data_IF_076210474027
#
_entry.id   IF_076210474027
#
_cell.length_a   1.000
_cell.length_b   1.000
_cell.length_c   1.000
_cell.angle_alpha   90.00
_cell.angle_beta   90.00
_cell.angle_gamma   90.00
#
_symmetry.space_group_name_H-M   'P 1'
#
loop_
_entity.id
_entity.type
_entity.pdbx_description
1 polymer ?
#
# COMPACT_ATOMS: atom_id res chain seq x y z
N UNK A 1 -1.52 14.42 0.80
CA UNK A 1 -1.50 13.38 0.01
C UNK A 1 -0.55 13.19 -1.23
N UNK A 2 -0.21 14.08 -2.39
CA UNK A 2 0.66 13.96 -3.56
C UNK A 2 2.11 13.23 -2.69
N UNK A 3 2.41 13.93 -1.59
CA UNK A 3 4.00 13.88 -0.55
C UNK A 3 3.61 11.96 -0.35
N UNK A 4 2.72 11.57 0.28
CA UNK A 4 2.55 10.68 0.73
C UNK A 4 2.27 9.68 -0.55
N UNK A 5 2.06 9.69 -1.68
CA UNK A 5 1.84 8.86 -2.59
C UNK A 5 3.12 8.85 -3.05
N UNK A 6 3.71 9.94 -3.24
CA UNK A 6 5.30 9.91 -3.66
C UNK A 6 6.29 9.03 -3.15
N UNK A 7 6.11 9.47 -2.10
CA UNK A 7 6.98 8.35 -1.00
C UNK A 7 6.81 7.06 -1.14
N UNK A 8 5.25 6.95 -1.12
CA UNK A 8 5.25 5.06 -0.98
C UNK A 8 5.22 4.65 -2.34
N UNK A 9 5.28 5.47 -3.59
CA UNK A 9 6.06 5.16 -4.96
C UNK A 9 7.39 4.72 -5.17
N UNK A 10 8.12 5.76 -4.56
CA UNK A 10 9.41 5.76 -4.51
C UNK A 10 9.92 4.51 -3.17
N UNK A 11 9.62 3.97 -2.29
CA UNK A 11 9.85 3.29 -1.32
C UNK A 11 9.15 1.87 -2.02
N UNK A 12 8.44 1.51 -3.05
CA UNK A 12 7.93 0.58 -3.57
C UNK A 12 8.82 -0.29 -5.12
N UNK A 13 9.33 1.41 -5.69
CA UNK A 13 10.08 1.17 -6.56
C UNK A 13 11.90 0.48 -5.88
N UNK A 14 12.13 1.20 -4.65
CA UNK A 14 13.29 0.91 -4.05
C UNK A 14 13.27 -0.29 -3.80
N UNK A 15 12.04 -1.13 -3.44
CA UNK A 15 11.79 -2.36 -3.17
C UNK A 15 12.14 -3.19 -4.41
N UNK A 16 11.52 -2.66 -5.55
CA UNK A 16 11.71 -3.70 -6.84
C UNK A 16 13.10 -3.36 -7.27
N UNK A 17 13.66 -2.77 -6.91
CA UNK A 17 14.70 -2.30 -7.41
C UNK A 17 16.37 -3.14 -6.62
N UNK A 18 16.27 -3.42 -5.18
CA UNK A 18 16.68 -4.52 -5.01
C UNK A 18 16.53 -5.73 -5.15
N UNK A 19 15.56 -5.99 -4.96
CA UNK A 19 15.15 -7.71 -5.80
C UNK A 19 16.25 -8.00 -7.18
N UNK A 20 16.45 -7.06 -7.69
CA UNK A 20 16.91 -6.81 -9.20
C UNK A 20 18.79 -6.76 -8.58
N UNK A 21 19.17 -5.97 -8.10
CA UNK A 21 20.47 -5.49 -7.54
C UNK A 21 20.99 -6.71 -7.15
N UNK A 22 20.36 -7.16 -5.92
CA UNK A 22 20.77 -8.96 -5.45
C UNK A 22 21.58 -9.51 -6.24
N UNK A 23 20.72 -10.16 -7.48
CA UNK A 23 21.60 -10.69 -8.14
C UNK A 23 22.61 -10.58 -8.74
N UNK A 24 22.54 -9.31 -9.14
CA UNK A 24 23.88 -8.17 -10.01
C UNK A 24 24.91 -8.28 -9.27
N UNK A 25 24.41 -7.78 -8.22
CA UNK A 25 25.85 -7.65 -6.84
C UNK A 25 26.31 -9.12 -6.37
N UNK A 26 25.73 -9.96 -6.47
CA UNK A 26 25.95 -11.43 -5.97
C UNK A 26 27.57 -12.03 -6.20
N UNK A 27 27.72 -11.49 -7.36
CA UNK A 27 29.70 -11.97 -8.31
C UNK A 27 30.34 -10.81 -7.42
N UNK A 28 30.29 -9.59 -7.17
CA UNK A 28 30.85 -8.11 -7.16
C UNK A 28 30.90 -7.94 -5.52
N UNK A 29 30.34 -7.76 -4.70
CA UNK A 29 29.85 -7.45 -3.49
C UNK A 29 28.93 -8.56 -3.11
N UNK A 30 29.27 -9.68 -2.23
CA UNK A 30 28.66 -10.84 -1.77
C UNK A 30 27.97 -10.49 -0.54
N UNK A 31 28.48 -9.60 0.29
CA UNK A 31 28.14 -9.10 1.57
C UNK A 31 26.62 -8.24 1.58
N UNK A 32 26.48 -7.20 0.53
CA UNK A 32 25.67 -6.69 -0.18
C UNK A 32 24.15 -7.47 -0.52
N UNK A 33 25.36 -8.31 -1.32
CA UNK A 33 23.83 -9.41 -2.04
C UNK A 33 22.95 -10.21 -0.67
N UNK A 34 23.99 -10.75 0.03
CA UNK A 34 23.46 -11.68 1.30
C UNK A 34 22.60 -10.43 2.25
N UNK A 35 22.99 -9.44 2.68
CA UNK A 35 22.15 -8.70 3.55
C UNK A 35 21.02 -8.38 2.77
N UNK A 36 20.43 -7.91 1.80
CA UNK A 36 19.52 -7.76 0.83
C UNK A 36 18.59 -9.16 0.26
N UNK A 37 19.30 -10.83 0.31
CA UNK A 37 18.72 -11.97 0.35
C UNK A 37 18.10 -12.15 1.97
N UNK A 38 19.00 -11.52 2.79
CA UNK A 38 18.11 -12.20 4.28
C UNK A 38 17.26 -11.41 4.33
N UNK A 39 17.29 -9.74 3.73
CA UNK A 39 15.87 -9.02 4.22
C UNK A 39 14.78 -9.86 3.80
N UNK A 40 14.91 -10.06 2.21
CA UNK A 40 13.68 -10.69 1.59
C UNK A 40 13.12 -12.08 2.39
N UNK A 41 14.49 -12.78 2.50
CA UNK A 41 14.17 -14.16 3.39
C UNK A 41 12.84 -13.96 4.23
N UNK A 42 12.92 -13.23 5.12
CA UNK A 42 11.27 -13.01 6.05
C UNK A 42 10.40 -12.88 5.13
N UNK A 43 10.10 -12.78 4.18
CA UNK A 43 8.47 -12.51 3.33
C UNK A 43 8.52 -13.28 2.14
N UNK A 44 10.00 -14.45 1.73
CA UNK A 44 9.32 -15.17 0.80
C UNK A 44 10.71 -16.38 0.89
N UNK A 45 10.50 -17.17 0.34
CA UNK A 45 11.27 -19.03 0.53
C UNK A 45 12.47 -18.80 -0.53
N UNK A 46 12.20 -18.38 -1.22
CA UNK A 46 13.61 -18.21 -2.15
C UNK A 46 13.91 -19.18 -2.72
N UNK A 47 13.74 -19.64 -3.37
CA UNK A 47 13.50 -21.37 -4.02
C UNK A 47 14.16 -21.59 -4.73
N UNK A 48 15.08 -21.88 -5.53
CA UNK A 48 15.75 -21.43 -7.30
C UNK A 48 14.87 -21.95 -7.60
N UNK A 49 14.51 -22.95 -8.02
CA UNK A 49 13.38 -23.68 -8.80
C UNK A 49 12.03 -23.14 -9.01
N UNK A 50 11.78 -21.85 -7.91
CA UNK A 50 11.23 -20.70 -8.42
C UNK A 50 11.32 -19.38 -8.61
N UNK A 51 12.18 -19.44 -8.36
CA UNK A 51 12.99 -17.64 -9.27
C UNK A 51 13.60 -17.65 -10.21
N UNK A 52 13.59 -16.19 -10.66
CA UNK A 52 14.07 -15.97 -11.78
C UNK A 52 15.92 -15.74 -11.82
N UNK A 53 16.42 -16.35 -12.87
CA UNK A 53 17.83 -15.95 -12.70
C UNK A 53 18.51 -14.75 -14.00
N UNK A 54 19.74 -13.94 -13.21
CA UNK A 54 20.52 -12.75 -13.91
C UNK A 54 21.84 -13.12 -13.69
N UNK A 55 22.61 -13.41 -14.88
CA UNK A 55 24.11 -14.05 -14.58
C UNK A 55 24.21 -14.62 -13.42
N UNK A 56 23.58 -15.79 -13.63
CA UNK A 56 23.52 -17.24 -12.74
C UNK A 56 23.37 -17.04 -11.40
N UNK A 57 22.96 -15.65 -10.86
CA UNK A 57 22.76 -15.97 -9.50
C UNK A 57 21.02 -15.55 -9.70
N UNK A 58 20.36 -16.21 -8.54
CA UNK A 58 19.02 -16.02 -8.68
C UNK A 58 18.32 -15.06 -7.94
N UNK A 59 16.61 -14.54 -8.56
CA UNK A 59 16.53 -13.14 -7.75
C UNK A 59 16.08 -12.90 -6.15
N UNK A 60 16.65 -12.08 -5.52
CA UNK A 60 15.45 -11.71 -4.21
C UNK A 60 14.59 -12.61 -3.53
N UNK A 61 13.49 -12.58 -4.68
CA UNK A 61 12.06 -13.31 -4.40
C UNK A 61 11.75 -14.25 -5.66
N UNK A 62 11.10 -15.38 -5.69
CA UNK A 62 10.54 -16.29 -6.05
C UNK A 62 9.31 -15.58 -7.34
N UNK A 63 9.27 -15.92 -8.25
CA UNK A 63 8.85 -15.59 -9.70
C UNK A 63 6.99 -14.95 -9.64
N UNK A 64 6.22 -15.52 -8.33
CA UNK A 64 5.36 -15.28 -7.78
C UNK A 64 5.34 -13.80 -6.99
N UNK A 65 6.29 -13.76 -5.80
CA UNK A 65 6.60 -12.58 -5.12
C UNK A 65 7.28 -11.61 -5.91
N UNK A 66 7.99 -11.37 -7.48
CA UNK A 66 8.51 -10.93 -8.17
C UNK A 66 7.15 -10.16 -8.91
N UNK A 67 6.45 -11.01 -9.14
CA UNK A 67 4.95 -10.29 -9.95
C UNK A 67 4.10 -9.64 -9.18
N UNK A 68 4.06 -9.52 -7.35
CA UNK A 68 3.41 -8.69 -6.63
C UNK A 68 3.66 -7.76 -6.62
N UNK A 69 5.53 -7.77 -6.79
CA UNK A 69 6.12 -6.53 -6.35
C UNK A 69 5.86 -5.62 -7.38
N UNK A 70 6.06 -6.07 -8.43
CA UNK A 70 6.07 -5.71 -9.95
C UNK A 70 4.69 -5.16 -9.76
N UNK A 71 3.66 -5.79 -9.99
CA UNK A 71 2.37 -5.24 -9.98
C UNK A 71 1.64 -3.97 -9.41
N UNK A 72 1.97 -4.47 -7.83
CA UNK A 72 2.53 -3.02 -7.29
C UNK A 72 3.23 -2.01 -7.41
N UNK A 73 3.98 -2.19 -8.26
CA UNK A 73 4.86 -0.50 -8.81
C UNK A 73 4.15 0.16 -9.24
N UNK A 74 3.94 -0.86 -10.45
CA UNK A 74 2.89 -0.35 -11.60
C UNK A 74 1.78 0.14 -11.43
N UNK A 75 0.91 -0.30 -10.77
CA UNK A 75 -0.62 -0.03 -10.12
C UNK A 75 -0.03 1.24 -8.94
N UNK A 76 0.81 1.36 -8.55
CA UNK A 76 1.32 2.50 -7.80
C UNK A 76 1.49 3.79 -8.76
N UNK A 77 2.35 3.57 -9.45
CA UNK A 77 2.56 4.50 -11.07
C UNK A 77 1.37 5.24 -11.22
N UNK A 78 0.09 4.91 -11.46
CA UNK A 78 -0.81 4.66 -12.46
C UNK A 78 -1.83 4.85 -11.44
N UNK A 79 -2.05 5.09 -10.29
CA UNK A 79 -2.71 5.04 -9.51
C UNK A 79 -3.68 6.79 -9.44
N UNK A 80 -3.04 7.59 -9.50
CA UNK A 80 -3.49 8.93 -9.64
C UNK A 80 -4.57 9.14 -11.22
N UNK A 81 -3.67 8.19 -12.28
CA UNK A 81 -4.80 8.35 -13.44
C UNK A 81 -5.72 8.14 -13.15
N UNK A 82 -6.05 6.54 -12.10
CA UNK A 82 -6.65 5.71 -12.07
C UNK A 82 -8.39 6.18 -10.76
N UNK A 83 -7.40 6.54 -10.27
CA UNK A 83 -8.43 7.25 -8.98
C UNK A 83 -7.88 8.48 -7.95
N UNK A 84 -8.54 9.25 -7.47
CA UNK A 84 -8.06 10.78 -7.16
C UNK A 84 -7.51 10.26 -5.82
N UNK A 85 -6.10 10.61 -5.46
CA UNK A 85 -5.22 10.61 -4.14
C UNK A 85 -5.97 10.98 -3.18
N UNK A 86 -7.08 11.30 -3.05
CA UNK A 86 -8.11 11.63 -1.73
C UNK A 86 -9.18 10.70 -1.44
N UNK A 87 -9.84 9.68 -2.25
CA UNK A 87 -10.38 8.70 -2.06
C UNK A 87 -10.40 7.74 -1.46
N UNK A 88 -10.94 8.24 -0.28
CA UNK A 88 -10.72 6.89 1.00
C UNK A 88 -12.12 5.96 1.20
N UNK A 89 -13.01 6.10 0.20
CA UNK A 89 -13.61 4.92 0.08
C UNK A 89 -12.96 3.45 -0.78
N UNK A 90 -13.59 2.51 -0.06
CA UNK A 90 -13.02 1.07 0.27
C UNK A 90 -13.26 0.39 -1.16
N UNK A 91 -13.01 -0.30 -2.06
CA UNK A 91 -13.38 -1.25 -3.11
C UNK A 91 -13.96 -1.88 -2.47
N UNK A 92 -15.27 -2.34 -2.94
CA UNK A 92 -16.21 -4.24 -2.73
C UNK A 92 -14.76 -4.93 -2.26
N UNK A 93 -14.37 -5.63 -1.17
CA UNK A 93 -13.39 -6.86 -1.09
C UNK A 93 -13.63 -8.39 -1.90
N UNK A 94 -14.74 -8.53 -2.56
CA UNK A 94 -14.71 -9.08 -4.44
C UNK A 94 -13.87 -9.02 -4.29
N UNK A 95 -13.41 -8.26 -5.27
CA UNK A 95 -12.18 -7.64 -6.20
C UNK A 95 -11.07 -8.05 -5.61
N UNK A 96 -10.70 -8.19 -4.63
CA UNK A 96 -9.45 -8.77 -3.80
C UNK A 96 -9.52 -9.91 -4.23
N UNK A 97 -11.28 -10.97 -3.82
CA UNK A 97 -10.92 -12.25 -3.38
C UNK A 97 -10.75 -12.71 -4.87
N UNK A 98 -11.10 -11.98 -6.05
CA UNK A 98 -11.13 -12.46 -7.04
C UNK A 98 -9.87 -12.17 -7.79
N UNK A 99 -8.98 -11.14 -7.71
CA UNK A 99 -8.23 -11.49 -7.75
C UNK A 99 -6.60 -12.30 -7.03
N UNK A 100 -7.24 -12.72 -6.01
CA UNK A 100 -6.56 -14.15 -5.36
C UNK A 100 -6.61 -15.32 -5.61
N UNK A 101 -8.00 -15.87 -6.37
CA UNK A 101 -8.47 -16.89 -6.78
C UNK A 101 -7.83 -17.77 -8.11
N UNK A 102 -7.22 -16.93 -9.04
CA UNK A 102 -6.14 -17.32 -10.32
C UNK A 102 -4.74 -17.56 -9.39
N UNK A 103 -4.52 -17.44 -8.27
CA UNK A 103 -3.17 -17.60 -8.04
C UNK A 103 -3.07 -18.57 -6.47
N UNK A 104 -4.50 -18.75 -5.95
CA UNK A 104 -4.88 -19.72 -5.33
C UNK A 104 -5.44 -20.94 -6.25
N UNK A 105 -5.39 -21.05 -7.48
CA UNK A 105 -5.78 -21.68 -8.45
C UNK A 105 -4.43 -22.58 -8.90
N UNK A 106 -3.79 -21.68 -9.71
CA UNK A 106 -2.02 -21.89 -9.62
C UNK A 106 -1.52 -22.53 -8.66
N UNK A 107 -1.52 -22.55 -7.21
CA UNK A 107 -1.38 -22.90 -5.96
C UNK A 107 -1.40 -24.16 -5.71
N UNK A 108 -2.51 -24.18 -5.75
CA UNK A 108 -3.63 -24.99 -5.67
C UNK A 108 -3.48 -27.07 -6.63
N UNK A 109 -3.44 -26.31 -7.80
CA UNK A 109 -3.22 -27.27 -9.06
C UNK A 109 -1.25 -27.61 -8.74
N UNK A 110 -0.29 -27.20 -8.08
CA UNK A 110 0.77 -27.71 -8.05
C UNK A 110 0.96 -28.39 -6.85
N UNK A 111 -0.05 -28.05 -5.98
CA UNK A 111 0.02 -28.33 -4.30
C UNK A 111 -0.28 -30.03 -4.47
N UNK A 112 -1.40 -30.46 -5.06
CA UNK A 112 -1.72 -31.30 -5.83
C UNK A 112 -1.38 -32.33 -6.64
N UNK A 113 -0.35 -31.91 -7.21
CA UNK A 113 0.72 -32.92 -8.38
C UNK A 113 -0.28 -32.51 -9.76
N UNK A 114 -1.38 -31.97 -9.87
CA UNK A 114 -2.06 -32.07 -11.27
C UNK A 114 -1.47 -31.22 -11.82
N UNK A 115 -0.78 -30.17 -11.56
CA UNK A 115 -0.40 -29.19 -13.11
C UNK A 115 1.04 -28.65 -12.19
N UNK A 116 2.60 -28.56 -12.88
CA UNK A 116 3.20 -27.75 -12.33
C UNK A 116 2.92 -26.22 -13.15
N UNK A 117 3.08 -25.57 -12.12
CA UNK A 117 3.21 -24.05 -12.51
C UNK A 117 4.15 -23.41 -13.01
N UNK A 118 3.78 -22.40 -14.14
CA UNK A 118 5.33 -21.55 -14.85
C UNK A 118 5.77 -20.76 -13.41
N UNK A 119 7.19 -20.16 -14.19
CA UNK A 119 7.38 -18.66 -13.89
C UNK A 119 6.41 -17.67 -14.14
N UNK A 120 5.74 -17.94 -16.01
CA UNK A 120 4.89 -16.94 -16.40
C UNK A 120 3.74 -16.69 -15.44
N UNK A 121 3.17 -18.06 -15.35
CA UNK A 121 1.72 -18.15 -14.46
C UNK A 121 2.08 -17.80 -13.31
N UNK A 122 3.18 -17.42 -12.36
CA UNK A 122 3.37 -17.51 -11.45
C UNK A 122 3.80 -15.56 -11.24
N UNK A 123 4.32 -15.43 -11.92
CA UNK A 123 4.33 -13.92 -12.30
C UNK A 123 3.21 -13.17 -12.55
N UNK A 124 2.24 -13.60 -13.66
CA UNK A 124 0.84 -12.88 -13.84
C UNK A 124 -0.22 -12.82 -12.62
N UNK A 125 -0.02 -14.10 -11.83
CA UNK A 125 -1.01 -14.54 -10.97
C UNK A 125 -0.89 -13.41 -9.66
N UNK A 126 0.86 -13.26 -9.36
CA UNK A 126 1.08 -12.53 -8.60
C UNK A 126 0.59 -10.63 -8.96
N UNK A 127 1.34 -10.60 -10.11
CA UNK A 127 0.82 -9.31 -11.17
C UNK A 127 -0.08 -8.73 -10.59
N UNK A 128 -1.43 -9.52 -10.43
CA UNK A 128 -2.42 -9.30 -10.44
C UNK A 128 -3.14 -9.14 -9.40
N UNK A 129 -2.68 -9.68 -8.46
CA UNK A 129 -2.86 -9.34 -6.70
C UNK A 129 -2.37 -8.35 -6.49
N UNK A 130 -1.27 -8.32 -6.39
CA UNK A 130 0.04 -6.91 -6.68
C UNK A 130 -0.91 -6.05 -6.93
N UNK A 131 -1.43 -5.65 -8.02
CA UNK A 131 -1.95 -4.60 -8.73
C UNK A 131 -3.28 -4.08 -8.07
N UNK A 132 -4.40 -5.44 -7.62
CA UNK A 132 -5.55 -5.18 -7.04
C UNK A 132 -4.83 -4.47 -5.73
N UNK A 133 -4.13 -5.20 -5.15
CA UNK A 133 -3.91 -4.92 -3.91
C UNK A 133 -3.89 -3.07 -3.46
N UNK A 134 -3.40 -2.22 -4.53
CA UNK A 134 -3.34 -0.78 -4.30
C UNK A 134 -4.38 -0.39 -4.23
N UNK A 135 -5.40 -0.55 -4.45
CA UNK A 135 -6.89 -0.02 -4.77
C UNK A 135 -7.18 -0.16 -3.21
N UNK A 136 -6.66 -1.48 -2.34
CA UNK A 136 -6.69 -0.95 -0.28
C UNK A 136 -5.52 -0.32 -0.12
N UNK A 137 -4.40 -0.42 -0.22
CA UNK A 137 -3.51 0.17 0.71
C UNK A 137 -3.39 1.63 0.43
N UNK A 138 -3.87 2.07 -0.84
CA UNK A 138 -3.97 3.69 -0.63
C UNK A 138 -4.86 4.11 0.06
N UNK A 139 -6.31 3.70 -0.06
CA UNK A 139 -6.78 4.41 1.24
C UNK A 139 -7.13 4.13 2.19
N UNK A 140 -6.28 2.87 2.52
CA UNK A 140 -5.81 2.88 4.43
C UNK A 140 -4.98 3.95 4.41
N UNK A 141 -4.13 4.15 3.83
CA UNK A 141 -3.10 5.49 3.94
C UNK A 141 -3.52 6.37 3.94
N UNK A 142 -4.32 7.34 2.87
CA UNK A 142 -5.07 8.37 2.83
C UNK A 142 -6.16 8.34 4.19
N UNK A 143 -6.29 7.22 4.54
CA UNK A 143 -7.07 7.65 6.43
C UNK A 143 -6.33 7.80 7.38
N UNK A 144 -5.11 6.88 7.27
CA UNK A 144 -4.10 7.15 8.55
C UNK A 144 -3.84 8.53 8.26
N UNK A 145 -3.41 8.89 7.10
CA UNK A 145 -2.74 10.57 7.00
C UNK A 145 -3.93 11.87 7.72
N UNK A 146 -5.33 11.14 7.13
CA UNK A 146 -6.21 12.11 7.18
C UNK A 146 -6.63 12.15 8.74
N UNK A 147 -6.58 11.13 9.72
CA UNK A 147 -6.64 10.83 10.72
C UNK A 147 -5.58 11.58 11.50
N UNK A 148 -4.44 11.48 11.33
CA UNK A 148 -3.26 12.30 12.03
C UNK A 148 -3.35 13.96 11.74
N UNK A 149 -4.15 14.34 11.20
CA UNK A 149 -4.11 16.09 11.24
C UNK A 149 -5.52 16.49 11.57
N UNK A 150 -6.21 15.20 11.88
CA UNK A 150 -7.49 16.05 12.57
C UNK A 150 -7.22 16.10 13.99
N UNK A 151 -6.40 14.74 14.78
CA UNK A 151 -5.86 14.99 15.66
C UNK A 151 -4.75 15.48 16.53
N UNK A 152 -4.06 16.87 15.08
CA UNK A 152 -3.37 17.58 15.34
C UNK A 152 -4.22 19.24 15.60
N UNK A 153 -5.81 19.01 14.81
CA UNK A 153 -6.30 20.29 15.36
C UNK A 153 -6.57 20.67 16.78
N UNK A 154 -6.51 21.81 17.63
CA UNK A 154 -6.84 21.78 18.71
C UNK A 154 -8.37 22.45 18.50
N UNK A 155 -9.36 21.64 19.37
CA UNK A 155 -10.44 21.91 19.43
C UNK A 155 -10.41 23.34 19.94
N UNK A 156 -10.78 24.45 19.08
CA UNK A 156 -10.27 25.79 19.37
C UNK A 156 -12.37 25.22 19.98
N UNK A 157 -12.66 24.94 21.14
CA UNK A 157 -13.63 25.45 21.69
C UNK A 157 -14.33 26.55 21.71
N UNK A 158 -15.24 27.06 21.37
CA UNK A 158 -15.76 28.32 21.42
C UNK A 158 -16.21 29.00 22.52
N UNK A 159 -15.71 29.11 23.78
CA UNK A 159 -15.98 29.42 25.30
C UNK A 159 -16.61 30.59 25.46
N UNK A 160 -16.81 31.17 24.02
CA UNK A 160 -17.48 32.57 23.97
C UNK A 160 -19.08 33.20 23.73
N UNK A 161 -19.83 31.80 24.01
CA UNK A 161 -21.54 31.54 23.71
C UNK A 161 -22.05 31.70 25.46
N UNK A 162 -21.08 31.76 26.15
CA UNK A 162 -21.72 31.57 27.44
C UNK A 162 -21.34 33.31 28.10
N UNK A 163 -20.83 33.74 28.20
CA UNK A 163 -20.45 35.11 28.20
C UNK A 163 -21.42 36.25 28.34
N UNK A 164 -22.53 35.65 27.39
CA UNK A 164 -23.71 36.56 26.80
C UNK A 164 -24.87 36.61 27.36
N UNK A 165 -24.93 35.64 27.95
CA UNK A 165 -26.49 35.18 28.20
C UNK A 165 -26.86 35.70 29.83
N UNK A 166 -25.87 36.51 30.53
CA UNK A 166 -25.96 37.23 31.67
C UNK A 166 -26.03 38.32 31.92
N UNK A 167 -26.54 38.92 30.94
CA UNK A 167 -26.56 40.23 31.03
C UNK A 167 -27.99 40.83 31.48
N UNK A 168 -28.08 41.55 33.19
CA UNK A 168 -29.05 41.69 34.28
C UNK A 168 -30.35 43.00 32.88
N UNK A 169 -31.39 42.03 32.73
CA UNK A 169 -32.51 42.78 32.57
C UNK A 169 -33.51 44.06 33.03
N UNK A 170 -32.63 45.21 33.58
CA UNK A 170 -32.52 46.23 34.38
C UNK A 170 -32.97 47.23 33.56
N UNK A 171 -34.14 47.41 32.58
CA UNK A 171 -34.57 48.60 31.84
C UNK A 171 -36.34 48.46 32.11
N UNK A 172 -36.08 49.66 33.20
CA UNK A 172 -37.56 50.03 33.71
C UNK A 172 -37.89 51.55 32.27
N UNK A 173 -38.89 50.99 31.41
CA UNK A 173 -39.55 52.15 31.06
C UNK A 173 -40.00 53.24 31.39
N UNK A 174 -39.87 54.75 30.88
CA UNK A 174 -40.55 55.55 32.15
C UNK A 174 -42.11 55.71 31.65
N UNK A 175 -42.77 55.86 32.40
CA UNK A 175 -44.36 55.75 32.29
C UNK A 175 -44.77 57.04 31.52
N UNK A 176 -45.28 57.17 30.46
CA UNK A 176 -45.50 58.59 30.06
C UNK A 176 -47.14 58.50 30.36
N UNK A 177 -47.58 59.38 31.15
CA UNK A 177 -48.66 60.11 31.47
C UNK A 177 -48.70 61.14 30.61
N UNK A 178 -49.34 61.56 29.49
CA UNK A 178 -50.45 62.70 29.46
C UNK A 178 -50.66 62.47 28.50
#
# INVERSE_FOLDING_TARGET
MRRIWLISTIFVFALVSLILIAPLTAGSEPHLARSIYGGFALLCHQLPERSYFIAGHKFAVCARCTGVYAGFAFTFLLYPLLRPLRAIDWPPPVWLVLAAVPMAIDFGLTFFGIWENTHTSRLLTGLLLGGVSVFYVMPGIAELATRKTRAKRPTFTLASSESMASAPSDYSAPDRRI
#
